data_IF_898064742080
#
_entry.id   IF_898064742080
#
_cell.length_a   1.000
_cell.length_b   1.000
_cell.length_c   1.000
_cell.angle_alpha   90.00
_cell.angle_beta   90.00
_cell.angle_gamma   90.00
#
_symmetry.space_group_name_H-M   'P 1'
#
loop_
_entity.id
_entity.type
_entity.pdbx_description
1 polymer ?
#
# COMPACT_ATOMS: atom_id res chain seq x y z
N UNK A 1 6.28 15.22 1.36
CA UNK A 1 5.79 15.50 0.61
C UNK A 1 4.04 15.40 -0.21
N UNK A 2 3.21 15.95 0.10
CA UNK A 2 1.56 15.55 -0.15
C UNK A 2 1.05 15.76 -1.53
N UNK A 3 0.63 14.91 -1.98
CA UNK A 3 0.00 14.88 -2.92
C UNK A 3 -1.22 15.17 -3.32
N UNK A 4 -1.84 16.29 -3.63
CA UNK A 4 -3.26 16.56 -3.74
C UNK A 4 -3.47 16.22 -5.21
N UNK A 5 -4.69 14.90 -5.27
CA UNK A 5 -5.52 14.73 -6.52
C UNK A 5 -6.81 15.51 -6.98
N UNK A 6 -7.10 16.12 -7.61
CA UNK A 6 -8.64 16.49 -8.18
C UNK A 6 -9.31 15.74 -9.21
N UNK A 7 -8.52 14.33 -10.21
CA UNK A 7 -9.33 14.05 -10.73
C UNK A 7 -8.66 12.26 -11.14
N UNK A 8 -8.83 11.83 -11.96
CA UNK A 8 -8.23 10.56 -12.60
C UNK A 8 -6.07 11.29 -12.27
N UNK A 9 -5.78 9.60 -10.97
CA UNK A 9 -4.45 9.88 -10.80
C UNK A 9 -3.69 8.94 -10.85
N UNK A 10 -2.66 8.14 -11.67
CA UNK A 10 -1.76 7.18 -11.65
C UNK A 10 -0.57 7.28 -10.85
N UNK A 11 -0.37 6.37 -10.06
CA UNK A 11 1.57 6.30 -9.57
C UNK A 11 1.57 5.25 -9.29
N UNK A 12 2.67 5.11 -10.12
CA UNK A 12 3.78 3.91 -10.00
C UNK A 12 4.74 4.06 -9.93
N UNK A 13 5.48 3.42 -9.50
CA UNK A 13 6.64 3.05 -9.48
C UNK A 13 7.89 4.28 -8.43
N UNK A 14 6.89 4.87 -7.43
CA UNK A 14 7.11 6.11 -6.85
C UNK A 14 7.45 6.21 -5.04
N UNK A 15 8.32 6.47 -4.98
CA UNK A 15 8.55 6.46 -3.22
C UNK A 15 7.81 7.90 -2.78
N UNK A 16 7.27 7.75 -1.32
CA UNK A 16 7.31 8.62 -0.97
C UNK A 16 7.27 9.07 0.62
N UNK A 17 8.36 9.27 1.18
CA UNK A 17 9.09 9.10 2.41
C UNK A 17 9.09 10.52 3.25
N UNK A 18 8.00 10.28 4.32
CA UNK A 18 7.36 11.10 5.04
C UNK A 18 9.03 11.54 6.11
N UNK A 19 8.50 12.34 7.13
CA UNK A 19 9.59 12.85 8.37
C UNK A 19 9.16 12.49 9.66
N UNK A 20 9.84 13.35 10.65
CA UNK A 20 9.71 12.73 12.00
C UNK A 20 8.15 13.80 12.46
N UNK A 21 8.01 14.55 11.55
CA UNK A 21 6.85 15.77 12.13
C UNK A 21 5.88 15.32 11.73
N UNK A 22 5.64 13.85 11.16
CA UNK A 22 3.91 13.53 10.68
C UNK A 22 3.49 13.31 9.41
N UNK A 23 2.30 13.85 9.36
CA UNK A 23 1.99 14.13 7.67
C UNK A 23 1.10 12.93 7.11
N UNK A 24 0.41 13.33 5.83
CA UNK A 24 0.39 12.45 5.19
C UNK A 24 0.80 11.85 3.84
N UNK A 25 1.18 10.98 3.27
CA UNK A 25 2.18 10.50 1.78
C UNK A 25 1.38 10.54 0.58
N UNK A 26 -0.05 10.32 0.36
CA UNK A 26 -0.98 10.65 -0.71
C UNK A 26 -2.21 10.80 0.22
N UNK A 27 -3.12 11.65 -0.21
CA UNK A 27 -4.12 12.59 0.01
C UNK A 27 -5.10 12.38 -0.90
N UNK A 28 -6.32 11.75 -0.67
CA UNK A 28 -7.22 11.30 -2.32
C UNK A 28 -8.34 12.08 -1.32
N UNK A 29 -8.56 13.68 -2.18
CA UNK A 29 -9.89 14.36 -1.11
C UNK A 29 -10.51 14.69 -2.71
N UNK A 30 -12.11 14.31 -2.54
CA UNK A 30 -13.16 15.16 -3.42
C UNK A 30 -14.02 13.11 -4.55
N UNK A 31 -14.38 13.83 -4.59
CA UNK A 31 -15.75 12.76 -5.65
C UNK A 31 -15.46 13.02 -6.55
N UNK A 32 -14.73 13.42 -7.10
CA UNK A 32 -14.12 13.34 -8.44
C UNK A 32 -12.79 12.81 -8.72
N UNK A 33 -12.09 12.41 -7.92
CA UNK A 33 -10.67 11.88 -7.49
C UNK A 33 -10.82 10.20 -7.83
N UNK A 34 -10.18 9.82 -8.50
CA UNK A 34 -10.11 8.37 -9.10
C UNK A 34 -8.78 8.18 -9.34
N UNK A 35 -8.23 7.26 -8.47
CA UNK A 35 -6.78 7.03 -7.92
C UNK A 35 -6.61 5.31 -8.33
N UNK A 36 -5.40 5.12 -8.76
CA UNK A 36 -4.57 3.87 -9.34
C UNK A 36 -3.21 4.38 -8.46
N UNK A 37 -2.88 3.43 -7.32
CA UNK A 37 -1.39 3.46 -6.55
C UNK A 37 -1.02 2.02 -6.59
N UNK A 38 0.05 2.09 -7.23
CA UNK A 38 0.48 0.76 -7.71
C UNK A 38 2.19 0.59 -7.77
N UNK A 39 2.56 0.17 -7.23
CA UNK A 39 4.14 -0.88 -7.17
C UNK A 39 4.85 0.53 -6.86
N UNK A 40 4.29 1.31 -5.99
CA UNK A 40 5.18 2.23 -4.69
C UNK A 40 5.44 2.08 -3.35
N UNK A 41 6.17 2.81 -2.92
CA UNK A 41 6.67 3.03 -1.85
C UNK A 41 6.50 4.12 -0.86
N UNK A 42 5.17 4.01 0.19
CA UNK A 42 4.98 4.94 0.94
C UNK A 42 5.18 4.51 2.59
N UNK A 43 6.44 5.37 3.34
CA UNK A 43 6.72 5.23 4.78
C UNK A 43 7.38 6.39 5.57
N UNK A 44 7.50 6.41 6.53
CA UNK A 44 8.32 6.91 7.59
C UNK A 44 7.43 8.07 7.77
N UNK A 45 5.88 8.19 7.55
CA UNK A 45 5.25 9.30 8.48
C UNK A 45 5.28 9.02 9.73
N UNK A 46 6.24 9.68 10.12
CA UNK A 46 6.63 9.66 12.19
C UNK A 46 6.25 11.10 12.79
N UNK A 47 5.78 10.91 13.93
CA UNK A 47 5.91 11.60 14.69
C UNK A 47 6.43 11.31 16.07
N UNK A 48 7.78 11.71 16.22
CA UNK A 48 8.99 11.34 17.34
C UNK A 48 9.27 12.36 18.06
N UNK A 49 8.84 13.85 17.97
CA UNK A 49 8.89 15.00 18.96
C UNK A 49 7.57 15.65 19.06
N UNK A 50 7.46 16.30 20.93
CA UNK A 50 6.78 16.55 21.36
C UNK A 50 5.96 18.40 20.73
N UNK A 51 6.03 18.27 19.53
CA UNK A 51 6.03 19.41 18.98
C UNK A 51 4.50 19.68 18.57
N UNK A 52 3.69 19.08 17.76
CA UNK A 52 2.55 19.89 17.22
C UNK A 52 1.69 18.47 17.78
N UNK A 53 0.53 18.80 18.49
CA UNK A 53 -0.24 17.79 19.13
C UNK A 53 -1.60 17.15 18.01
N UNK A 54 -1.83 17.66 17.23
CA UNK A 54 -2.47 17.24 16.16
C UNK A 54 -2.48 16.81 14.93
N UNK A 55 -1.12 15.80 14.82
CA UNK A 55 -0.55 15.45 13.50
C UNK A 55 -1.17 13.82 13.22
N UNK A 56 -1.13 13.72 12.06
CA UNK A 56 -1.63 12.67 11.08
C UNK A 56 -0.87 12.23 10.74
N UNK A 57 -0.50 10.47 10.77
CA UNK A 57 0.49 10.05 10.27
C UNK A 57 0.30 9.05 9.72
N UNK A 58 -0.17 9.29 8.43
CA UNK A 58 -1.04 8.64 7.19
C UNK A 58 -0.41 8.13 6.39
N UNK A 59 0.00 6.85 5.40
CA UNK A 59 0.62 6.79 4.53
C UNK A 59 -0.19 7.24 3.39
N UNK A 60 -1.32 6.55 3.11
CA UNK A 60 -2.89 6.90 2.16
C UNK A 60 -3.99 6.86 2.84
N UNK A 61 -4.70 8.12 2.38
CA UNK A 61 -5.88 8.54 2.58
C UNK A 61 -6.63 8.91 1.69
N UNK A 62 -7.84 8.08 2.10
CA UNK A 62 -8.94 8.32 0.53
C UNK A 62 -10.23 9.20 1.39
N UNK A 63 -10.55 10.57 0.93
CA UNK A 63 -12.14 10.99 1.62
C UNK A 63 -13.12 11.86 0.59
N UNK A 64 -13.92 12.47 1.58
CA UNK A 64 -14.82 12.83 0.68
C UNK A 64 -15.37 12.70 -0.74
N UNK A 65 -15.81 11.34 -0.60
CA UNK A 65 -16.48 10.49 -1.87
C UNK A 65 -15.24 10.17 -3.01
N UNK A 66 -14.04 10.42 -2.59
CA UNK A 66 -12.97 9.99 -3.21
C UNK A 66 -12.95 8.15 -3.89
N UNK A 67 -12.16 7.72 -4.91
CA UNK A 67 -12.17 6.24 -5.00
C UNK A 67 -10.64 5.86 -5.63
N UNK A 68 -10.50 4.54 -4.75
CA UNK A 68 -9.23 4.43 -4.94
C UNK A 68 -8.58 2.97 -5.09
N UNK A 69 -7.58 2.28 -6.16
CA UNK A 69 -7.35 1.44 -6.47
C UNK A 69 -5.72 1.17 -6.07
N UNK A 70 -5.78 0.86 -4.66
CA UNK A 70 -4.56 0.54 -4.40
C UNK A 70 -3.50 -0.94 -3.98
N UNK A 71 -2.86 -1.07 -4.76
CA UNK A 71 -2.52 -2.36 -5.26
C UNK A 71 -1.06 -2.54 -5.31
N UNK A 72 -0.38 -3.49 -5.01
CA UNK A 72 1.05 -4.21 -5.19
C UNK A 72 1.56 -2.84 -4.40
N UNK A 73 1.69 -2.19 -3.10
CA UNK A 73 2.54 -1.41 -2.50
C UNK A 73 2.94 -1.95 -1.25
N UNK A 74 4.01 -1.23 -1.04
CA UNK A 74 4.73 -1.29 0.51
C UNK A 74 4.60 -0.44 1.14
N UNK A 75 3.79 -0.39 2.20
CA UNK A 75 3.02 0.89 2.86
C UNK A 75 3.83 0.78 4.48
N UNK A 76 4.50 1.56 5.08
CA UNK A 76 5.34 0.90 6.63
C UNK A 76 6.01 2.19 7.27
N UNK A 77 5.72 2.26 8.35
CA UNK A 77 6.50 3.52 9.38
C UNK A 77 5.29 4.88 9.52
N UNK A 78 4.15 4.54 9.12
CA UNK A 78 3.30 5.23 9.63
C UNK A 78 2.62 5.47 11.03
N UNK A 79 3.93 6.11 11.85
CA UNK A 79 3.14 5.78 13.54
C UNK A 79 3.37 7.14 14.11
N UNK A 80 2.44 7.01 15.14
CA UNK A 80 2.57 8.14 16.30
C UNK A 80 3.29 7.60 17.19
N UNK A 81 4.50 8.03 17.69
CA UNK A 81 5.54 7.50 19.18
C UNK A 81 5.00 8.94 19.56
N UNK A 82 4.48 9.82 20.22
CA UNK A 82 4.52 10.44 21.42
C UNK A 82 3.07 10.39 22.13
N UNK A 83 3.48 10.04 23.22
CA UNK A 83 2.16 9.88 24.66
C UNK A 83 2.34 10.80 25.27
N UNK A 84 1.87 11.99 24.75
CA UNK A 84 1.01 13.21 25.36
C UNK A 84 -0.11 13.58 26.02
N UNK A 85 -1.47 12.24 26.06
CA UNK A 85 -2.58 12.22 26.67
C UNK A 85 -3.80 12.59 25.82
N UNK A 86 -3.03 13.88 24.49
CA UNK A 86 -4.47 14.42 23.60
C UNK A 86 -4.62 13.47 22.74
N UNK A 87 -6.06 13.08 22.62
CA UNK A 87 -6.54 11.88 22.05
C UNK A 87 -6.73 12.08 20.38
N UNK A 88 -6.34 13.54 19.65
CA UNK A 88 -6.60 13.45 17.95
C UNK A 88 -4.78 13.18 17.37
N UNK A 89 -3.87 12.54 17.54
CA UNK A 89 -2.95 11.97 17.01
C UNK A 89 -3.56 10.57 16.24
N UNK A 90 -3.30 10.44 15.00
CA UNK A 90 -3.62 8.95 14.22
C UNK A 90 -2.32 8.03 13.59
N UNK A 91 -2.37 7.04 13.68
CA UNK A 91 -1.12 6.44 12.83
C UNK A 91 -1.88 5.08 11.92
N UNK A 92 -1.93 5.53 10.77
CA UNK A 92 -3.04 4.81 9.83
C UNK A 92 -1.72 4.27 8.04
N UNK A 93 -1.76 3.14 8.19
CA UNK A 93 -1.02 2.83 6.52
C UNK A 93 -1.96 3.18 5.55
N UNK A 94 -3.19 2.62 5.81
CA UNK A 94 -4.48 3.61 4.66
C UNK A 94 -5.76 3.44 5.48
N UNK A 95 -6.03 4.81 5.43
CA UNK A 95 -7.51 5.38 6.01
C UNK A 95 -8.01 5.75 5.04
N UNK A 96 -9.26 5.47 5.14
CA UNK A 96 -10.87 5.15 4.26
C UNK A 96 -11.71 5.95 5.18
N UNK A 97 -12.29 7.30 4.79
CA UNK A 97 -13.33 7.61 5.59
C UNK A 97 -14.92 7.50 5.08
N UNK A 98 -15.88 7.31 5.89
CA UNK A 98 -17.20 7.56 5.48
C UNK A 98 -17.68 7.93 3.93
N UNK A 99 -18.18 7.50 3.16
CA UNK A 99 -18.62 8.38 2.01
C UNK A 99 -17.29 7.79 1.05
N UNK A 100 -16.21 7.11 0.93
CA UNK A 100 -15.28 7.20 -0.14
C UNK A 100 -15.13 5.53 -0.15
N UNK A 101 -14.38 5.18 -1.23
CA UNK A 101 -14.29 3.53 -1.52
C UNK A 101 -12.88 3.40 -2.13
N UNK A 102 -12.26 2.36 -1.61
CA UNK A 102 -11.05 1.65 -1.97
C UNK A 102 -10.99 -0.13 -2.69
N UNK A 103 -10.42 -0.44 -3.58
CA UNK A 103 -9.72 -1.45 -3.67
C UNK A 103 -8.61 -1.77 -3.27
N UNK A 104 -8.10 -2.85 -2.56
CA UNK A 104 -6.85 -2.97 -1.75
C UNK A 104 -6.31 -4.45 -2.05
N UNK A 105 -5.42 -4.01 -2.43
CA UNK A 105 -4.96 -5.91 -2.76
C UNK A 105 -3.55 -5.90 -3.00
N UNK A 106 -2.72 -7.00 -3.23
CA UNK A 106 -1.68 -7.24 -3.58
C UNK A 106 -0.39 -6.84 -2.26
N UNK A 107 -0.89 -6.10 -1.72
CA UNK A 107 -0.13 -5.05 -0.65
C UNK A 107 0.75 -5.47 0.42
N UNK A 108 1.78 -5.03 0.96
CA UNK A 108 2.83 -5.34 2.48
C UNK A 108 2.05 -3.50 3.00
N UNK A 109 2.45 -4.49 4.37
CA UNK A 109 1.67 -3.21 5.03
C UNK A 109 2.42 -3.40 6.67
N UNK A 110 2.82 -2.99 6.96
CA UNK A 110 3.54 -3.08 8.35
C UNK A 110 4.00 -1.42 9.35
N UNK A 111 4.35 -1.67 10.52
CA UNK A 111 4.77 -0.78 11.30
C UNK A 111 3.77 0.28 11.49
N UNK A 112 2.67 0.21 11.01
CA UNK A 112 1.27 1.52 11.39
C UNK A 112 0.56 1.78 12.36
N UNK A 113 0.76 2.69 13.40
CA UNK A 113 0.10 2.22 14.87
C UNK A 113 0.28 3.79 15.48
N UNK A 114 -0.34 3.78 16.68
CA UNK A 114 -0.35 4.61 18.00
C UNK A 114 0.43 4.19 19.01
N UNK A 115 1.29 5.25 19.67
CA UNK A 115 1.26 4.84 20.88
C UNK A 115 0.87 5.14 22.30
N UNK A 116 -0.49 4.72 21.88
CA UNK A 116 -1.55 5.11 22.56
C UNK A 116 -2.40 3.86 23.52
N UNK A 117 -3.21 4.47 24.14
CA UNK A 117 -4.56 3.50 24.56
C UNK A 117 -5.39 3.33 23.34
N UNK A 118 -5.46 2.28 23.00
CA UNK A 118 -6.73 2.01 22.10
C UNK A 118 -7.84 1.94 23.02
N UNK A 119 -8.67 2.92 21.93
CA UNK A 119 -9.69 3.45 22.20
C UNK A 119 -11.36 2.34 21.37
N UNK A 120 -10.54 1.27 21.48
CA UNK A 120 -11.44 0.09 20.50
C UNK A 120 -11.67 0.48 18.99
N UNK A 121 -12.84 -0.79 18.70
CA UNK A 121 -12.77 -0.61 16.60
C UNK A 121 -13.60 -0.37 16.70
N UNK A 122 -14.30 0.91 17.28
CA UNK A 122 -15.53 1.37 16.92
C UNK A 122 -14.57 3.18 16.84
N UNK A 123 -14.13 3.48 17.23
CA UNK A 123 -12.84 4.82 17.08
C UNK A 123 -11.41 4.18 17.15
N UNK A 124 -10.78 3.48 16.19
CA UNK A 124 -9.28 3.43 16.02
C UNK A 124 -8.40 4.42 16.20
N UNK A 125 -7.26 4.83 16.75
CA UNK A 125 -6.24 5.87 16.48
C UNK A 125 -5.50 5.50 15.39
N UNK A 126 -5.10 3.65 15.36
CA UNK A 126 -3.95 3.36 14.26
C UNK A 126 -3.97 2.15 14.17
N UNK A 127 -3.95 1.83 12.73
CA UNK A 127 -4.64 0.26 12.22
C UNK A 127 -3.25 0.52 10.69
N UNK A 128 -3.04 -0.97 10.43
CA UNK A 128 -2.50 -1.00 9.06
C UNK A 128 -3.86 -0.63 7.71
N UNK A 129 -4.78 -0.70 7.92
CA UNK A 129 -5.93 -0.57 7.18
C UNK A 129 -7.01 0.16 8.52
N UNK A 130 -7.68 1.26 8.05
CA UNK A 130 -9.01 1.54 8.82
C UNK A 130 -9.78 2.03 7.75
N UNK A 131 -10.93 1.22 7.61
CA UNK A 131 -12.20 1.78 6.33
C UNK A 131 -13.48 2.38 7.33
N UNK A 132 -13.75 3.59 7.44
CA UNK A 132 -15.31 3.46 7.74
C UNK A 132 -16.18 3.85 6.25
N UNK A 133 -15.63 3.91 4.86
CA UNK A 133 -15.87 4.14 3.77
C UNK A 133 -16.38 1.96 3.35
N UNK A 134 -16.71 2.06 1.90
CA UNK A 134 -16.97 0.77 1.36
C UNK A 134 -14.94 0.55 0.83
N UNK A 135 -15.01 -0.67 1.38
CA UNK A 135 -13.11 -1.16 0.85
C UNK A 135 -13.62 -2.71 0.61
N UNK A 136 -13.18 -2.94 -0.44
CA UNK A 136 -12.79 -4.66 -0.95
C UNK A 136 -10.97 -4.49 -0.68
N UNK A 137 -10.82 -5.81 0.68
CA UNK A 137 -9.31 -6.01 0.69
C UNK A 137 -8.97 -7.41 1.12
N UNK A 138 -8.50 -7.46 0.22
CA UNK A 138 -7.87 -9.18 -0.16
C UNK A 138 -6.75 -9.29 -0.60
N UNK A 139 -6.26 -10.39 -0.35
CA UNK A 139 -5.16 -10.59 -0.79
C UNK A 139 -3.67 -9.61 -0.41
N UNK A 140 -3.57 -9.54 0.96
CA UNK A 140 -2.56 -8.34 1.14
C UNK A 140 -1.37 -9.06 2.63
N UNK A 141 -0.61 -8.42 2.56
CA UNK A 141 0.07 -9.11 3.74
C UNK A 141 0.66 -7.96 4.99
N UNK A 142 -0.37 -8.11 6.27
CA UNK A 142 -0.56 -7.57 7.11
C UNK A 142 0.74 -7.79 8.54
N UNK A 143 2.07 -6.71 8.84
CA UNK A 143 2.39 -7.89 9.69
C UNK A 143 2.56 -6.19 10.82
N UNK A 144 3.03 -6.53 11.66
CA UNK A 144 3.05 -5.86 12.89
C UNK A 144 4.31 -5.96 13.49
N UNK A 145 5.51 -5.58 13.85
CA UNK A 145 6.28 -6.11 14.49
C UNK A 145 5.81 -5.82 15.80
N UNK A 146 6.35 -7.18 16.37
CA UNK A 146 6.26 -7.44 17.59
C UNK A 146 5.76 -6.23 18.61
N UNK A 147 4.69 -6.32 19.65
CA UNK A 147 4.45 -4.92 20.36
C UNK A 147 5.61 -4.54 21.33
N UNK A 148 6.05 -3.55 21.08
CA UNK A 148 6.86 -2.96 22.24
C UNK A 148 5.73 -3.00 23.56
N UNK A 149 5.97 -3.96 24.00
CA UNK A 149 5.46 -3.81 25.89
C UNK A 149 5.16 -2.99 26.68
N UNK A 150 3.90 -1.32 26.10
CA UNK A 150 4.20 -0.45 26.38
C UNK A 150 3.96 -0.53 28.22
N UNK A 151 4.61 0.58 28.85
CA UNK A 151 4.16 0.09 30.51
C UNK A 151 2.61 0.29 30.50
N UNK A 152 2.14 -0.92 31.35
CA UNK A 152 0.76 -0.67 31.26
C UNK A 152 -0.21 -2.31 30.50
N UNK A 153 0.81 -2.58 29.88
CA UNK A 153 0.29 -4.25 29.33
C UNK A 153 -0.45 -4.26 27.97
N UNK A 154 -0.69 -3.34 27.39
CA UNK A 154 -1.64 -2.90 26.27
C UNK A 154 -0.86 -3.50 25.04
N UNK A 155 -1.65 -4.58 24.48
CA UNK A 155 -0.95 -5.23 23.16
C UNK A 155 -1.62 -4.21 22.26
N UNK A 156 -1.02 -3.92 20.87
CA UNK A 156 -1.22 -3.03 19.91
C UNK A 156 -1.42 -4.16 18.51
N UNK A 157 -2.57 -5.04 18.55
CA UNK A 157 -2.91 -6.42 17.79
C UNK A 157 -4.22 -5.63 16.84
N UNK A 158 -4.16 -4.21 16.69
CA UNK A 158 -5.24 -3.82 15.48
C UNK A 158 -4.34 -3.94 14.15
N UNK A 159 -4.63 -4.68 13.33
CA UNK A 159 -4.34 -4.79 11.83
C UNK A 159 -5.45 -4.08 10.69
N UNK A 160 -6.57 -4.75 11.09
CA UNK A 160 -7.07 -3.76 9.97
C UNK A 160 -8.57 -3.36 11.12
N UNK A 161 -9.15 -2.09 11.18
CA UNK A 161 -10.81 -1.36 11.38
C UNK A 161 -11.07 -1.53 10.01
N UNK A 162 -12.65 -2.27 10.32
CA UNK A 162 -13.72 -1.85 8.90
C UNK A 162 -14.84 -1.74 9.54
N UNK A 163 -15.45 -0.64 8.92
CA UNK A 163 -17.10 -0.90 9.30
C UNK A 163 -18.15 -1.06 7.97
N UNK A 164 -17.42 -1.13 7.03
CA UNK A 164 -18.37 -1.12 5.52
C UNK A 164 -17.24 -1.35 4.43
N UNK A 165 -16.62 -2.71 4.81
CA UNK A 165 -15.67 -3.20 3.94
C UNK A 165 -15.86 -5.12 3.99
N UNK A 166 -15.33 -4.92 3.14
CA UNK A 166 -14.63 -7.14 3.26
C UNK A 166 -13.44 -7.13 3.28
N UNK A 167 -12.87 -8.12 4.01
CA UNK A 167 -11.28 -8.16 3.85
C UNK A 167 -11.00 -10.11 4.21
N UNK A 168 -10.90 -10.31 2.83
CA UNK A 168 -10.20 -12.02 2.33
C UNK A 168 -8.76 -12.26 2.10
N UNK A 169 -8.69 -13.51 2.20
CA UNK A 169 -7.34 -14.25 2.00
C UNK A 169 -6.25 -13.14 2.13
N UNK A 170 -6.18 -12.23 3.27
CA UNK A 170 -5.22 -11.77 3.64
C UNK A 170 -4.66 -12.24 4.52
N UNK A 171 -2.60 -12.06 4.87
CA UNK A 171 -1.55 -12.88 5.83
C UNK A 171 -1.31 -12.49 6.46
N UNK A 172 -1.37 -12.82 7.90
CA UNK A 172 -0.47 -12.06 8.97
C UNK A 172 0.12 -12.85 8.76
N UNK A 173 2.08 -12.41 8.80
CA UNK A 173 2.58 -13.38 8.43
C UNK A 173 3.77 -11.91 8.23
N UNK A 174 5.55 -12.32 9.01
CA UNK A 174 6.56 -11.38 8.30
C UNK A 174 6.32 -11.60 6.87
N UNK A 175 6.88 -10.38 5.56
CA UNK A 175 7.12 -10.91 4.66
C UNK A 175 8.47 -11.49 4.21
N UNK A 176 9.21 -11.91 5.31
CA UNK A 176 10.37 -12.15 5.05
C UNK A 176 11.13 -11.27 3.30
N UNK A 177 11.92 -9.91 4.08
CA UNK A 177 12.63 -9.20 3.42
C UNK A 177 14.04 -9.65 3.23
N UNK A 178 14.80 -9.86 2.21
CA UNK A 178 15.84 -9.85 2.06
C UNK A 178 16.83 -9.13 2.80
N UNK A 179 16.75 -8.30 3.43
CA UNK A 179 17.87 -7.24 4.34
C UNK A 179 16.96 -6.08 4.53
N UNK A 180 16.05 -5.93 5.52
CA UNK A 180 15.27 -4.64 6.06
C UNK A 180 15.73 -3.17 6.48
N UNK A 181 17.55 -3.80 7.04
CA UNK A 181 18.32 -2.90 8.30
C UNK A 181 18.99 -2.25 7.03
N UNK A 182 19.04 -2.61 5.68
CA UNK A 182 19.62 -2.13 4.91
C UNK A 182 18.71 -1.56 3.71
N UNK A 183 17.17 -1.36 3.66
CA UNK A 183 16.39 -0.92 2.51
C UNK A 183 16.08 -1.77 1.94
N UNK A 184 16.68 -3.00 1.63
CA UNK A 184 16.56 -4.44 1.01
C UNK A 184 15.18 -4.95 1.00
N UNK A 185 14.38 -4.32 0.34
CA UNK A 185 13.02 -5.00 0.34
C UNK A 185 12.31 -6.01 -0.81
N UNK A 186 13.86 -6.62 -1.23
CA UNK A 186 13.17 -7.75 -2.07
C UNK A 186 12.52 -9.20 -1.51
N UNK A 187 11.78 -9.74 -1.57
CA UNK A 187 11.53 -10.78 -0.88
C UNK A 187 12.66 -11.99 -0.69
N UNK A 188 12.77 -12.55 0.24
CA UNK A 188 13.51 -13.94 0.39
C UNK A 188 13.02 -15.03 -0.40
N UNK A 189 13.63 -15.68 -0.47
CA UNK A 189 13.27 -17.08 -1.46
C UNK A 189 12.01 -17.75 -0.71
N UNK A 190 12.04 -18.14 0.62
CA UNK A 190 10.86 -18.30 1.28
C UNK A 190 9.65 -17.21 2.06
N UNK A 191 9.63 -16.69 1.72
CA UNK A 191 8.46 -15.16 1.92
C UNK A 191 7.50 -15.92 1.60
N UNK A 192 6.17 -15.80 2.35
CA UNK A 192 4.87 -15.78 2.28
C UNK A 192 4.21 -14.99 1.22
N UNK A 193 4.91 -13.81 0.55
CA UNK A 193 4.37 -13.04 -0.44
C UNK A 193 4.55 -13.87 -2.16
N UNK A 194 5.39 -14.61 -1.57
CA UNK A 194 5.43 -15.31 -3.48
C UNK A 194 4.40 -15.66 -4.19
N UNK A 195 4.02 -15.49 -4.92
CA UNK A 195 3.31 -16.58 -5.78
C UNK A 195 1.69 -16.01 -5.05
N UNK A 196 1.24 -15.47 -3.65
CA UNK A 196 0.49 -15.18 -3.05
C UNK A 196 -0.34 -14.20 -2.99
N UNK A 197 -0.57 -13.57 -4.49
CA UNK A 197 -1.50 -12.71 -4.72
C UNK A 197 -2.57 -12.94 -5.00
N UNK A 198 -3.93 -11.98 -6.34
CA UNK A 198 -4.54 -12.32 -6.51
C UNK A 198 -4.30 -13.51 -7.53
N UNK A 199 -5.41 -14.66 -7.58
CA UNK A 199 -5.31 -15.72 -8.67
C UNK A 199 -5.58 -15.64 -9.76
N UNK A 200 -6.42 -14.49 -10.35
CA UNK A 200 -6.91 -14.07 -11.70
C UNK A 200 -5.39 -13.79 -12.58
N UNK A 201 -5.08 -14.45 -13.66
CA UNK A 201 -4.04 -14.17 -14.45
C UNK A 201 -3.92 -12.65 -15.18
N UNK A 202 -4.79 -11.78 -15.15
CA UNK A 202 -4.98 -10.21 -15.33
C UNK A 202 -3.94 -9.66 -14.31
N UNK A 203 -3.47 -10.17 -12.76
CA UNK A 203 -2.30 -10.04 -11.93
C UNK A 203 -1.16 -10.28 -11.85
N UNK A 204 -1.11 -11.42 -13.05
CA UNK A 204 0.05 -11.82 -12.39
C UNK A 204 1.56 -10.97 -12.87
N UNK A 205 2.25 -11.38 -12.54
CA UNK A 205 3.77 -10.84 -12.56
C UNK A 205 4.32 -10.96 -13.76
N UNK A 206 5.01 -10.17 -14.65
CA UNK A 206 5.55 -9.86 -15.83
C UNK A 206 6.25 -11.40 -16.14
N UNK A 207 7.13 -12.55 -15.90
CA UNK A 207 7.26 -13.56 -16.01
C UNK A 207 6.13 -14.35 -16.47
N UNK A 208 4.99 -14.14 -15.84
CA UNK A 208 3.78 -15.19 -15.95
C UNK A 208 3.57 -16.08 -14.90
N UNK A 209 4.28 -15.83 -13.83
CA UNK A 209 3.61 -16.74 -12.42
C UNK A 209 2.70 -15.74 -12.36
N UNK A 210 1.87 -16.55 -10.59
CA UNK A 210 1.26 -15.68 -9.73
C UNK A 210 1.61 -14.55 -9.19
N UNK A 211 0.84 -13.57 -8.94
CA UNK A 211 1.27 -12.40 -8.45
C UNK A 211 2.24 -12.20 -7.08
N UNK A 212 3.23 -11.89 -6.94
CA UNK A 212 3.91 -11.68 -5.61
C UNK A 212 2.97 -10.32 -4.61
N UNK A 213 3.09 -10.56 -3.70
CA UNK A 213 2.55 -9.83 -2.97
C UNK A 213 3.15 -8.45 -2.14
N UNK A 214 3.39 -7.31 -2.46
CA UNK A 214 3.93 -6.07 -2.49
C UNK A 214 4.53 -5.70 -3.89
N UNK A 215 5.64 -4.70 -3.36
CA UNK A 215 5.93 -3.15 -4.66
C UNK A 215 6.48 -3.90 -5.84
N UNK A 216 7.27 -5.05 -5.38
CA UNK A 216 7.68 -5.81 -6.95
C UNK A 216 6.91 -6.81 -7.71
N UNK A 217 5.74 -7.11 -6.95
CA UNK A 217 4.28 -8.06 -7.57
C UNK A 217 3.88 -7.30 -8.91
N UNK A 218 3.20 -8.29 -9.95
CA UNK A 218 2.07 -7.72 -10.53
C UNK A 218 2.75 -7.19 -11.91
N UNK A 219 1.88 -6.93 -13.29
CA UNK A 219 2.31 -6.74 -14.12
C UNK A 219 3.14 -5.55 -14.19
N UNK A 220 2.58 -4.39 -13.71
CA UNK A 220 3.01 -2.85 -13.67
C UNK A 220 4.46 -2.92 -12.94
N UNK A 221 4.61 -3.74 -12.23
CA UNK A 221 6.02 -3.48 -12.06
C UNK A 221 7.32 -3.51 -12.50
N UNK A 222 7.88 -2.04 -12.85
CA UNK A 222 8.93 -1.84 -13.33
C UNK A 222 10.52 -2.27 -12.73
N UNK A 223 11.48 -3.18 -13.32
CA UNK A 223 12.50 -3.36 -12.71
C UNK A 223 13.82 -2.25 -12.25
N UNK A 224 14.03 -1.81 -11.39
CA UNK A 224 15.09 -0.81 -11.35
C UNK A 224 16.34 -1.17 -11.71
N UNK A 225 16.55 -2.22 -12.69
CA UNK A 225 18.20 -2.83 -13.18
C UNK A 225 18.59 -3.76 -11.75
N UNK A 226 17.80 -4.55 -10.99
CA UNK A 226 17.98 -6.03 -10.22
C UNK A 226 17.52 -7.17 -11.33
N UNK A 227 18.97 -8.09 -11.39
CA UNK A 227 19.03 -8.82 -12.53
C UNK A 227 17.87 -9.71 -12.82
N UNK A 228 17.16 -10.16 -13.79
CA UNK A 228 16.43 -11.02 -14.60
C UNK A 228 17.10 -11.54 -15.60
N UNK A 229 17.34 -12.97 -15.66
CA UNK A 229 18.07 -13.13 -16.74
C UNK A 229 17.26 -12.97 -17.94
N UNK A 230 16.11 -13.33 -17.92
CA UNK A 230 14.94 -13.26 -18.56
C UNK A 230 14.73 -11.76 -19.72
N UNK A 231 14.21 -11.78 -21.11
CA UNK A 231 13.84 -10.43 -21.50
C UNK A 231 12.65 -10.06 -20.82
N UNK A 232 12.62 -9.17 -20.51
CA UNK A 232 11.00 -8.67 -19.98
C UNK A 232 10.17 -7.52 -20.87
N UNK A 233 9.34 -7.58 -21.02
CA UNK A 233 8.49 -6.53 -21.91
C UNK A 233 8.06 -4.98 -20.84
N UNK A 234 8.84 -4.41 -21.41
CA UNK A 234 8.84 -2.78 -20.89
C UNK A 234 7.33 -1.68 -21.42
N UNK A 235 6.75 -2.02 -22.50
CA UNK A 235 6.16 -1.63 -23.25
C UNK A 235 4.92 -2.71 -24.49
N UNK A 236 3.64 -2.32 -24.44
CA UNK A 236 3.13 -3.18 -25.28
C UNK A 236 1.78 -2.00 -25.79
N UNK A 237 2.17 -2.24 -27.03
CA UNK A 237 0.61 -1.25 -27.73
C UNK A 237 0.55 -1.72 -28.85
N UNK A 238 -0.86 -1.43 -28.74
CA UNK A 238 -1.66 -2.33 -30.08
C UNK A 238 -2.49 -1.47 -30.56
N UNK A 239 -2.37 -1.08 -32.04
CA UNK A 239 -3.13 -0.40 -32.75
C UNK A 239 -3.72 -0.72 -33.66
N UNK A 240 -4.49 -0.45 -34.35
CA UNK A 240 -5.61 -0.24 -33.48
C UNK A 240 -6.39 -1.53 -32.98
N UNK A 241 -7.09 -0.39 -31.68
CA UNK A 241 -7.38 -1.65 -30.87
C UNK A 241 -8.92 -2.37 -31.02
N UNK A 242 -9.44 -1.47 -32.54
CA UNK A 242 -10.82 -2.23 -33.39
C UNK A 242 -10.02 -2.50 -34.64
N UNK A 243 -10.71 -3.71 -35.16
CA UNK A 243 -10.68 -3.82 -36.72
C UNK A 243 -11.34 -4.49 -37.10
N UNK A 244 -11.77 -4.40 -38.53
CA UNK A 244 -12.72 -5.36 -39.36
C UNK A 244 -12.01 -6.29 -39.30
N UNK A 245 -12.67 -7.44 -39.74
CA UNK A 245 -12.47 -8.97 -39.67
C UNK A 245 -10.87 -9.31 -40.80
N UNK A 246 -10.28 -9.77 -40.69
CA UNK A 246 -9.24 -9.83 -41.34
C UNK A 246 -8.33 -8.35 -41.79
N UNK A 247 -8.43 -7.15 -41.04
CA UNK A 247 -7.90 -6.17 -40.98
C UNK A 247 -6.40 -6.16 -40.55
N UNK A 248 -5.46 -5.67 -40.65
CA UNK A 248 -4.59 -5.29 -40.02
C UNK A 248 -4.03 -4.84 -38.41
N UNK A 249 -3.16 -5.39 -37.85
CA UNK A 249 -3.32 -4.88 -36.39
C UNK A 249 -1.66 -4.89 -36.33
N UNK A 250 -0.89 -3.46 -35.74
CA UNK A 250 0.41 -3.04 -35.16
C UNK A 250 0.39 -3.63 -33.62
N UNK A 251 1.48 -4.46 -33.80
CA UNK A 251 1.99 -4.85 -32.45
C UNK A 251 3.16 -4.28 -31.94
N UNK A 252 3.77 -3.37 -31.49
CA UNK A 252 4.76 -2.50 -30.61
C UNK A 252 4.97 -3.16 -29.68
N UNK A 253 6.33 -3.71 -29.29
CA UNK A 253 6.47 -3.91 -27.75
C UNK A 253 8.24 -3.49 -27.87
N UNK A 254 8.37 -2.74 -26.72
CA UNK A 254 9.38 -2.20 -26.10
C UNK A 254 10.22 -3.65 -25.19
N UNK A 255 10.99 -4.24 -25.15
CA UNK A 255 11.58 -5.14 -24.36
C UNK A 255 13.24 -4.73 -23.60
N UNK A 256 13.54 -5.18 -22.58
CA UNK A 256 15.31 -5.39 -21.75
C UNK A 256 15.70 -6.65 -21.56
N UNK A 257 16.61 -6.37 -21.88
CA UNK A 257 17.21 -7.59 -20.82
C UNK A 257 18.09 -7.13 -19.93
N UNK A 258 17.70 -6.79 -18.44
CA UNK A 258 18.66 -6.96 -17.58
C UNK A 258 19.60 -8.07 -17.62
N UNK A 259 20.89 -6.86 -17.46
CA UNK A 259 22.34 -7.75 -17.03
C UNK A 259 22.99 -7.99 -16.08
#
# INVERSE_FOLDING_TARGET
ARLYAQNQVTITGCEFEGNNDGGIGIDLDGSSVKALIQNSRIHSYKLDSLGDINQECIGIRVRNGASARIVNNLIHGCKDRIHNGNETNSGFGIFITSGSSAFIHGNILWDCYVSRYYTGPENPTGALICSFGQATISHNILWQFTPDIYEGGHTREVQITLKEAQATHSILADPKFTDINNSDFTLASDSPAINAGPPDPQYNDRDGSRNDIGMFGGHNFIPDGRTTNKPIVLGLDVAPIAVPTGGPVTIESTGATVK
#
